data_IF_033236062652
#
_entry.id   IF_033236062652
#
_cell.length_a   1.000
_cell.length_b   1.000
_cell.length_c   1.000
_cell.angle_alpha   90.00
_cell.angle_beta   90.00
_cell.angle_gamma   90.00
#
_symmetry.space_group_name_H-M   'P 1'
#
loop_
_entity.id
_entity.type
_entity.pdbx_description
1 polymer ?
#
# COMPACT_ATOMS: atom_id res chain seq x y z
N UNK A 1 1.76 -23.61 -40.16
CA UNK A 1 0.24 -23.32 -40.12
C UNK A 1 0.19 -22.22 -39.30
N UNK A 2 0.56 -22.61 -37.90
CA UNK A 2 0.47 -21.76 -36.79
C UNK A 2 1.56 -21.10 -36.12
N UNK A 3 2.03 -19.83 -36.61
CA UNK A 3 3.18 -19.60 -36.09
C UNK A 3 3.02 -19.17 -34.41
N UNK A 4 4.43 -19.34 -33.95
CA UNK A 4 3.87 -18.85 -32.48
C UNK A 4 3.84 -17.11 -32.34
N UNK A 5 3.01 -16.48 -31.80
CA UNK A 5 1.99 -15.41 -30.94
C UNK A 5 0.75 -15.34 -31.58
N UNK A 6 0.29 -15.88 -33.16
CA UNK A 6 -0.82 -15.98 -33.81
C UNK A 6 -2.12 -15.93 -32.89
N UNK A 7 -3.04 -14.97 -33.31
CA UNK A 7 -4.33 -14.92 -32.56
C UNK A 7 -5.47 -16.08 -33.32
N UNK A 8 -6.02 -17.14 -32.46
CA UNK A 8 -7.11 -18.03 -32.96
C UNK A 8 -8.28 -18.18 -32.49
N UNK A 9 -9.43 -18.63 -33.18
CA UNK A 9 -10.56 -18.82 -32.16
C UNK A 9 -10.45 -20.04 -32.57
N UNK A 10 -11.43 -20.86 -31.05
CA UNK A 10 -11.59 -22.30 -31.17
C UNK A 10 -12.84 -22.38 -30.15
N UNK A 11 -13.67 -23.26 -30.39
CA UNK A 11 -14.61 -24.19 -29.56
C UNK A 11 -14.02 -24.81 -28.28
N UNK A 12 -14.93 -24.48 -26.91
CA UNK A 12 -14.29 -25.34 -25.92
C UNK A 12 -14.69 -26.96 -25.82
N UNK A 13 -14.11 -27.88 -26.23
CA UNK A 13 -14.79 -29.15 -26.70
C UNK A 13 -15.03 -29.67 -25.03
N UNK A 14 -13.98 -29.71 -24.21
CA UNK A 14 -14.01 -29.96 -22.69
C UNK A 14 -13.03 -29.52 -22.00
N UNK A 15 -13.80 -29.58 -20.57
CA UNK A 15 -12.98 -28.46 -19.04
C UNK A 15 -12.68 -29.51 -18.49
N UNK A 16 -11.48 -29.52 -17.99
CA UNK A 16 -10.72 -30.31 -17.07
C UNK A 16 -9.76 -29.13 -15.70
N UNK A 17 -8.85 -29.98 -15.04
CA UNK A 17 -9.00 -29.14 -13.49
C UNK A 17 -7.53 -28.59 -13.75
N UNK A 18 -7.27 -29.07 -14.82
CA UNK A 18 -5.65 -28.24 -15.61
C UNK A 18 -5.74 -27.74 -16.22
N UNK A 19 -6.88 -27.24 -17.05
CA UNK A 19 -7.23 -27.04 -18.24
C UNK A 19 -8.35 -27.13 -19.41
N UNK A 20 -8.64 -25.99 -20.38
CA UNK A 20 -9.60 -26.36 -21.18
C UNK A 20 -9.09 -26.74 -21.99
N UNK A 21 -9.70 -27.68 -22.95
CA UNK A 21 -9.71 -28.41 -24.64
C UNK A 21 -10.04 -27.36 -25.43
N UNK A 22 -9.99 -26.45 -26.59
CA UNK A 22 -10.18 -26.30 -27.18
C UNK A 22 -10.12 -26.49 -28.81
N UNK A 23 -11.05 -26.97 -29.67
CA UNK A 23 -10.78 -27.37 -30.65
C UNK A 23 -10.41 -26.17 -32.07
N UNK A 24 -9.60 -25.91 -32.83
CA UNK A 24 -9.32 -25.08 -33.73
C UNK A 24 -9.52 -25.58 -34.89
N UNK A 25 -9.24 -26.26 -35.61
CA UNK A 25 -9.41 -27.00 -36.91
C UNK A 25 -9.67 -28.81 -36.55
N UNK A 26 -10.25 -29.39 -37.33
CA UNK A 26 -10.12 -30.75 -37.80
C UNK A 26 -8.97 -31.51 -37.47
N UNK A 27 -8.54 -32.35 -36.06
CA UNK A 27 -7.49 -32.75 -35.76
C UNK A 27 -6.27 -32.33 -34.75
N UNK A 28 -6.82 -30.67 -34.89
CA UNK A 28 -5.79 -29.69 -34.10
C UNK A 28 -6.26 -28.91 -32.40
N UNK A 29 -5.89 -30.23 -32.04
CA UNK A 29 -6.32 -29.48 -30.05
C UNK A 29 -5.46 -28.62 -29.54
N UNK A 30 -6.23 -27.49 -29.18
CA UNK A 30 -5.48 -26.62 -28.35
C UNK A 30 -5.95 -26.81 -27.25
N UNK A 31 -4.70 -26.58 -25.43
CA UNK A 31 -4.59 -26.29 -24.62
C UNK A 31 -4.81 -25.28 -24.22
N UNK A 32 -5.36 -25.02 -22.66
CA UNK A 32 -5.73 -23.56 -22.54
C UNK A 32 -4.94 -24.08 -20.66
N UNK A 33 -4.16 -24.03 -20.55
CA UNK A 33 -3.32 -24.12 -19.08
C UNK A 33 -4.12 -22.96 -18.27
N UNK A 34 -4.32 -23.78 -16.75
CA UNK A 34 -5.41 -22.78 -16.02
C UNK A 34 -4.58 -21.55 -15.72
N UNK A 35 -3.09 -21.49 -15.49
CA UNK A 35 -2.18 -20.18 -15.18
C UNK A 35 -2.34 -19.27 -16.39
N UNK A 36 -3.20 -20.02 -17.79
CA UNK A 36 -2.84 -19.20 -19.16
C UNK A 36 -3.94 -18.60 -19.05
N UNK A 37 -5.49 -18.85 -18.68
CA UNK A 37 -6.95 -18.11 -18.38
C UNK A 37 -7.21 -17.29 -17.93
N UNK A 38 -6.06 -16.70 -16.95
CA UNK A 38 -6.78 -15.86 -15.83
C UNK A 38 -5.46 -15.00 -15.31
N UNK A 39 -4.88 -13.40 -15.64
CA UNK A 39 -3.74 -13.12 -14.65
C UNK A 39 -4.48 -13.53 -13.11
N UNK A 40 -5.26 -13.30 -12.73
CA UNK A 40 -5.90 -13.59 -11.19
C UNK A 40 -5.28 -15.04 -10.59
N UNK A 41 -4.03 -15.18 -9.83
CA UNK A 41 -3.40 -16.56 -9.51
C UNK A 41 -4.37 -17.41 -8.82
N UNK A 42 -5.88 -17.24 -8.51
CA UNK A 42 -6.74 -17.95 -7.72
C UNK A 42 -8.02 -18.21 -8.28
N UNK A 43 -8.14 -18.51 -9.66
CA UNK A 43 -9.58 -18.90 -10.63
C UNK A 43 -9.44 -20.85 -9.99
N UNK A 44 -10.34 -21.00 -8.71
CA UNK A 44 -10.24 -22.25 -8.44
C UNK A 44 -11.41 -23.14 -9.22
N UNK A 45 -12.52 -22.52 -9.87
CA UNK A 45 -12.44 -23.29 -10.96
C UNK A 45 -12.80 -22.60 -12.41
N UNK A 46 -12.78 -23.50 -13.49
CA UNK A 46 -12.43 -22.72 -15.29
C UNK A 46 -13.63 -23.09 -15.36
N UNK A 47 -14.75 -23.58 -14.97
CA UNK A 47 -16.28 -23.29 -15.32
C UNK A 47 -16.88 -22.37 -15.11
N UNK A 48 -16.27 -21.16 -14.57
CA UNK A 48 -17.01 -20.28 -14.44
C UNK A 48 -16.46 -19.12 -15.42
N UNK A 49 -15.34 -19.40 -16.27
CA UNK A 49 -14.85 -18.31 -16.95
C UNK A 49 -15.27 -18.81 -18.01
N UNK A 50 -14.95 -20.22 -18.97
CA UNK A 50 -15.17 -20.45 -20.10
C UNK A 50 -16.90 -21.91 -19.74
N UNK A 51 -17.46 -21.86 -20.65
CA UNK A 51 -18.43 -22.41 -21.08
C UNK A 51 -17.96 -23.74 -22.12
N UNK A 52 -18.56 -25.02 -21.86
CA UNK A 52 -18.33 -25.98 -22.77
C UNK A 52 -19.10 -25.65 -24.08
N UNK A 53 -18.44 -25.56 -25.62
CA UNK A 53 -19.12 -24.96 -26.81
C UNK A 53 -19.22 -23.60 -26.93
N UNK A 54 -18.39 -22.95 -26.23
CA UNK A 54 -18.01 -21.53 -26.30
C UNK A 54 -16.80 -21.17 -27.15
N UNK A 55 -17.26 -20.02 -28.09
CA UNK A 55 -15.82 -19.86 -29.13
C UNK A 55 -14.95 -18.56 -28.38
N UNK A 56 -13.96 -19.03 -27.79
CA UNK A 56 -13.02 -18.45 -27.53
C UNK A 56 -11.82 -17.87 -28.41
N UNK A 57 -11.31 -16.74 -28.27
CA UNK A 57 -9.95 -15.81 -28.59
C UNK A 57 -8.48 -16.38 -27.62
N UNK A 58 -7.69 -16.93 -28.17
CA UNK A 58 -6.65 -17.53 -27.60
C UNK A 58 -5.26 -16.92 -28.95
N UNK A 59 -4.14 -16.81 -28.13
CA UNK A 59 -2.66 -16.99 -28.46
C UNK A 59 -1.84 -18.26 -28.43
N UNK A 60 -1.38 -18.56 -29.56
CA UNK A 60 -0.25 -19.58 -29.96
C UNK A 60 1.14 -18.99 -29.15
N UNK A 61 1.20 -19.76 -28.30
CA UNK A 61 2.35 -19.61 -27.37
C UNK A 61 3.44 -20.74 -27.74
N UNK A 62 3.05 -22.04 -27.51
CA UNK A 62 3.61 -23.17 -28.12
C UNK A 62 3.14 -24.37 -29.39
N UNK A 63 3.69 -24.58 -29.86
CA UNK A 63 3.24 -25.81 -31.17
C UNK A 63 4.08 -27.22 -31.19
N UNK A 64 3.40 -27.89 -30.79
CA UNK A 64 4.04 -29.33 -30.65
C UNK A 64 3.75 -30.46 -31.55
N UNK A 65 4.52 -30.78 -32.86
CA UNK A 65 4.08 -31.13 -33.60
C UNK A 65 4.11 -32.82 -33.77
N UNK A 66 4.71 -33.15 -32.64
CA UNK A 66 4.84 -34.53 -32.56
C UNK A 66 3.45 -35.27 -31.72
N UNK A 67 2.60 -34.54 -31.09
CA UNK A 67 1.48 -34.85 -30.56
C UNK A 67 0.48 -34.20 -30.70
N UNK A 68 0.16 -33.22 -32.03
CA UNK A 68 -0.47 -31.96 -32.60
C UNK A 68 -1.24 -31.49 -31.58
N UNK A 69 -0.50 -30.94 -30.49
CA UNK A 69 -0.89 -30.04 -29.39
C UNK A 69 -0.36 -29.01 -29.32
N UNK A 70 -1.30 -27.98 -29.52
CA UNK A 70 -0.88 -26.22 -29.38
C UNK A 70 -1.24 -26.07 -27.47
N UNK A 71 0.15 -25.49 -27.41
CA UNK A 71 -0.34 -23.90 -26.00
C UNK A 71 -0.87 -22.98 -26.02
N UNK A 72 -2.12 -22.77 -26.29
CA UNK A 72 -3.15 -21.80 -26.21
C UNK A 72 -3.06 -20.60 -24.45
N UNK A 73 -2.55 -19.42 -25.10
CA UNK A 73 -2.75 -18.52 -23.59
C UNK A 73 -4.15 -17.55 -24.15
N UNK A 74 -4.97 -17.43 -22.99
CA UNK A 74 -6.03 -16.45 -23.20
C UNK A 74 -5.56 -15.04 -22.88
N UNK A 75 -4.42 -14.65 -21.46
CA UNK A 75 -3.65 -13.92 -21.31
C UNK A 75 -3.19 -12.62 -22.19
N UNK A 76 -2.71 -13.28 -23.36
CA UNK A 76 -2.53 -12.30 -24.19
C UNK A 76 -3.26 -11.51 -25.20
N UNK A 77 -4.45 -11.59 -25.30
CA UNK A 77 -5.51 -10.74 -25.31
C UNK A 77 -5.77 -9.91 -24.35
N UNK A 78 -5.87 -9.69 -23.24
CA UNK A 78 -6.34 -8.70 -21.82
C UNK A 78 -4.71 -8.35 -22.01
N UNK A 79 -4.81 -6.53 -21.83
CA UNK A 79 -3.93 -5.89 -21.24
C UNK A 79 -3.22 -6.35 -19.84
N UNK A 80 -2.36 -6.63 -19.74
CA UNK A 80 -1.57 -7.08 -18.14
C UNK A 80 -2.21 -5.82 -17.38
N UNK A 81 -2.84 -6.00 -16.52
CA UNK A 81 -3.37 -4.53 -15.71
C UNK A 81 -1.75 -4.28 -14.33
N UNK A 82 -0.61 -4.87 -14.40
CA UNK A 82 0.70 -4.69 -14.41
C UNK A 82 1.28 -3.56 -14.80
N UNK A 83 0.94 -3.32 -15.86
CA UNK A 83 1.64 -2.56 -17.25
C UNK A 83 0.66 -1.09 -17.16
N UNK A 84 -0.12 -0.99 -16.69
CA UNK A 84 -0.98 0.23 -16.25
C UNK A 84 -1.34 0.93 -15.15
N UNK A 85 -1.15 -0.59 -14.06
CA UNK A 85 -0.72 -0.04 -12.71
C UNK A 85 -0.15 1.24 -12.21
N UNK A 86 1.28 1.15 -12.77
CA UNK A 86 2.06 3.04 -12.76
C UNK A 86 1.46 4.10 -13.19
N UNK A 87 0.73 4.21 -14.23
CA UNK A 87 0.11 5.07 -14.31
C UNK A 87 -1.45 4.95 -13.58
N UNK A 88 -1.87 4.02 -12.92
CA UNK A 88 -3.20 4.14 -12.63
C UNK A 88 -2.78 4.77 -10.92
N UNK A 89 -1.44 4.68 -10.48
CA UNK A 89 -1.22 4.47 -9.03
C UNK A 89 0.25 4.98 -8.56
N UNK A 90 0.24 6.39 -8.83
CA UNK A 90 1.56 6.92 -8.81
C UNK A 90 1.72 6.54 -7.23
N UNK A 91 3.62 6.57 -6.73
CA UNK A 91 3.88 6.69 -5.62
C UNK A 91 3.57 7.98 -5.08
N UNK A 92 2.97 7.21 -3.41
CA UNK A 92 2.61 8.92 -2.81
C UNK A 92 0.72 8.64 -2.67
N UNK A 93 0.57 8.08 -3.84
CA UNK A 93 -0.90 7.60 -3.46
C UNK A 93 -1.56 6.70 -2.67
N UNK A 94 -2.88 7.70 -2.08
CA UNK A 94 -3.43 6.68 -0.78
C UNK A 94 -4.45 6.00 -1.86
N UNK A 95 -4.73 4.77 -0.77
CA UNK A 95 -6.19 3.90 -1.46
C UNK A 95 -6.47 3.20 -0.04
N UNK A 96 -7.64 2.75 -0.61
CA UNK A 96 -8.20 1.88 0.66
C UNK A 96 -8.35 0.00 0.29
N UNK A 97 -7.56 -0.81 0.81
CA UNK A 97 -7.52 -2.27 1.05
C UNK A 97 -7.78 -3.02 1.41
N UNK A 98 -8.42 -4.35 1.44
CA UNK A 98 -9.10 -5.20 2.24
C UNK A 98 -7.73 -6.32 2.69
N UNK A 99 -7.52 -6.35 4.08
CA UNK A 99 -6.68 -7.42 4.52
C UNK A 99 -7.22 -8.69 4.64
N UNK A 100 -6.09 -9.30 3.00
CA UNK A 100 -6.38 -10.74 3.02
C UNK A 100 -5.84 -12.13 4.09
N UNK A 101 -4.77 -11.61 4.38
CA UNK A 101 -3.66 -12.63 5.13
C UNK A 101 -2.74 -12.01 5.98
N UNK A 102 -2.44 -12.20 7.24
CA UNK A 102 -1.27 -11.84 7.76
C UNK A 102 -0.34 -12.71 8.49
N UNK A 103 0.84 -12.17 8.39
CA UNK A 103 1.97 -13.06 8.58
C UNK A 103 2.78 -12.82 9.57
N UNK A 104 3.97 -13.28 10.44
CA UNK A 104 4.65 -12.29 11.00
C UNK A 104 5.82 -11.68 10.60
N UNK A 105 5.90 -11.16 9.14
CA UNK A 105 6.90 -10.15 8.72
C UNK A 105 5.88 -8.93 8.12
N UNK A 106 4.18 -9.36 8.12
CA UNK A 106 3.32 -8.48 7.37
C UNK A 106 2.40 -8.92 6.94
N UNK A 107 1.29 -7.45 6.28
CA UNK A 107 0.59 -7.84 6.38
C UNK A 107 0.13 -7.69 4.64
N UNK A 108 -1.21 -8.75 3.85
CA UNK A 108 -1.33 -8.60 2.82
C UNK A 108 -2.23 -7.94 2.55
N UNK A 109 -2.46 -7.02 2.03
CA UNK A 109 -3.96 -5.92 1.64
C UNK A 109 -4.20 -5.88 -0.07
N UNK A 110 -5.43 -6.38 0.00
CA UNK A 110 -6.08 -6.72 -1.62
C UNK A 110 -6.37 -5.10 -1.88
N UNK A 111 -5.32 -4.84 -2.67
CA UNK A 111 -6.12 -3.69 -3.13
C UNK A 111 -7.48 -3.22 -4.55
N UNK A 112 -6.90 -4.12 -5.16
CA UNK A 112 -8.13 -4.50 -6.63
C UNK A 112 -7.51 -5.91 -6.98
N UNK A 113 -8.73 -6.34 -7.55
CA UNK A 113 -8.85 -7.87 -7.64
C UNK A 113 -7.56 -8.41 -8.69
N UNK A 114 -6.55 -9.77 -7.97
CA UNK A 114 -5.37 -9.96 -8.27
C UNK A 114 -3.88 -9.13 -8.46
N UNK A 115 -4.28 -7.68 -7.20
CA UNK A 115 -3.32 -6.98 -7.33
C UNK A 115 -3.18 -6.62 -5.63
N UNK A 116 -2.41 -7.80 -4.72
CA UNK A 116 -1.68 -7.77 -3.70
C UNK A 116 -0.71 -6.74 -3.37
N UNK A 117 -0.62 -5.56 -2.24
CA UNK A 117 0.21 -5.08 -1.36
C UNK A 117 0.65 -5.63 -0.34
N UNK A 118 1.98 -5.16 0.34
CA UNK A 118 2.70 -5.86 1.42
C UNK A 118 2.87 -4.85 1.87
N UNK A 119 2.85 -4.91 3.62
CA UNK A 119 2.92 -3.72 4.01
C UNK A 119 3.95 -4.52 5.33
N UNK A 120 5.32 -4.01 5.43
CA UNK A 120 6.00 -4.44 6.41
C UNK A 120 5.61 -3.86 7.33
N UNK A 121 6.10 -5.09 8.67
CA UNK A 121 5.65 -4.97 9.98
C UNK A 121 6.40 -3.22 10.38
N UNK A 122 7.30 -2.76 10.13
CA UNK A 122 8.16 -1.22 10.15
C UNK A 122 7.43 -0.52 9.52
N UNK A 123 6.49 -0.80 9.16
CA UNK A 123 5.53 0.32 8.05
C UNK A 123 4.11 0.23 8.82
N UNK A 124 4.01 -0.63 9.75
CA UNK A 124 2.62 -0.51 10.71
C UNK A 124 2.21 0.24 12.03
N UNK A 125 3.43 1.01 12.68
CA UNK A 125 3.17 1.82 13.67
C UNK A 125 4.65 2.44 13.87
N UNK A 126 4.60 3.62 14.04
CA UNK A 126 5.89 4.74 14.68
C UNK A 126 6.22 4.35 15.65
N UNK A 127 5.47 3.87 16.80
CA UNK A 127 5.32 3.90 18.05
C UNK A 127 5.58 2.90 18.91
N UNK A 128 5.25 1.63 18.65
CA UNK A 128 5.39 0.30 19.68
C UNK A 128 6.07 -0.41 18.43
N UNK A 129 6.85 -1.19 18.88
CA UNK A 129 7.41 -2.83 18.68
C UNK A 129 6.28 -3.97 18.31
N UNK A 130 5.29 -3.53 17.47
CA UNK A 130 4.17 -4.71 17.04
C UNK A 130 5.13 -5.96 16.80
N UNK A 131 4.67 -6.68 17.91
CA UNK A 131 5.41 -8.04 17.58
C UNK A 131 4.87 -8.88 16.91
N UNK A 132 3.26 -8.64 16.81
CA UNK A 132 2.01 -9.10 15.89
C UNK A 132 1.24 -8.42 15.22
N UNK A 133 1.03 -7.98 14.16
CA UNK A 133 0.47 -7.60 13.33
C UNK A 133 -1.06 -7.78 13.60
N UNK A 134 -1.35 -8.76 14.14
CA UNK A 134 -3.06 -9.06 14.41
C UNK A 134 -3.68 -8.00 15.50
N UNK A 135 -2.80 -7.42 16.49
CA UNK A 135 -2.95 -6.59 17.51
C UNK A 135 -3.41 -5.01 16.29
N UNK A 136 -2.87 -4.71 15.28
CA UNK A 136 -3.01 -3.11 14.32
C UNK A 136 -3.90 -3.62 13.81
N UNK A 137 -3.91 -5.03 13.15
CA UNK A 137 -5.36 -4.92 11.61
C UNK A 137 -5.54 -6.47 11.83
N UNK A 138 -7.20 -6.37 12.05
CA UNK A 138 -7.33 -7.89 11.77
C UNK A 138 -7.64 -8.46 10.23
N UNK A 139 -7.37 -9.86 10.14
CA UNK A 139 -8.18 -10.45 8.72
C UNK A 139 -9.50 -10.25 8.20
N UNK A 140 -9.59 -9.40 6.99
CA UNK A 140 -11.00 -8.71 6.77
C UNK A 140 -10.98 -7.35 6.43
N UNK A 141 -10.57 -6.75 7.39
CA UNK A 141 -10.47 -5.12 7.31
C UNK A 141 -10.38 -4.30 6.42
N UNK A 142 -10.79 -3.55 5.89
CA UNK A 142 -10.64 -2.33 5.31
C UNK A 142 -9.79 -1.06 5.87
N UNK A 143 -8.48 -0.87 5.41
CA UNK A 143 -6.91 -0.42 5.98
C UNK A 143 -6.95 0.65 4.98
N UNK A 144 -6.95 2.28 5.08
CA UNK A 144 -6.40 3.06 4.32
C UNK A 144 -4.29 2.94 4.12
N UNK A 145 -4.12 3.17 3.02
CA UNK A 145 -2.29 3.01 3.08
C UNK A 145 -2.26 3.54 1.91
N UNK A 146 -0.69 3.66 1.84
CA UNK A 146 -0.48 4.55 1.07
C UNK A 146 0.75 3.84 0.24
N UNK A 147 1.10 4.06 -1.25
CA UNK A 147 2.35 3.39 -1.84
C UNK A 147 4.19 3.79 -2.00
N UNK A 148 4.60 3.18 -1.25
CA UNK A 148 5.86 3.64 -1.33
C UNK A 148 6.14 3.08 -2.38
N UNK A 149 6.45 1.86 -2.91
CA UNK A 149 6.91 1.13 -3.92
C UNK A 149 6.05 0.45 -5.27
N UNK A 150 6.15 0.72 -6.65
CA UNK A 150 5.59 -0.32 -7.05
C UNK A 150 6.70 -1.34 -7.97
N UNK A 151 6.91 -2.11 -7.95
CA UNK A 151 7.05 -3.45 -8.33
C UNK A 151 6.42 -4.16 -9.40
N UNK A 152 6.64 -3.69 -10.97
CA UNK A 152 5.53 -4.32 -11.88
C UNK A 152 6.45 -5.74 -12.69
N UNK A 153 7.89 -6.08 -12.57
CA UNK A 153 8.59 -6.95 -12.90
C UNK A 153 7.83 -7.87 -11.73
N UNK A 154 7.99 -7.91 -10.45
CA UNK A 154 7.56 -8.76 -9.63
C UNK A 154 6.01 -9.25 -9.04
N UNK A 155 5.53 -8.14 -9.53
CA UNK A 155 4.03 -8.58 -9.72
C UNK A 155 3.66 -7.79 -7.72
N UNK A 156 4.62 -6.84 -7.23
CA UNK A 156 4.01 -6.31 -5.82
C UNK A 156 4.08 -5.01 -5.62
N UNK A 157 3.70 -4.30 -4.52
CA UNK A 157 3.79 -3.39 -4.28
C UNK A 157 4.19 -3.21 -2.60
N UNK A 158 4.58 -2.02 -2.43
CA UNK A 158 5.08 -1.64 -1.05
C UNK A 158 4.01 -0.62 -0.10
N UNK A 159 3.49 -1.54 0.51
CA UNK A 159 2.19 0.03 1.03
C UNK A 159 2.76 0.05 2.50
N UNK A 160 2.19 1.38 3.20
CA UNK A 160 2.78 1.72 4.62
C UNK A 160 1.02 2.34 4.58
N UNK A 161 1.42 2.14 6.57
CA UNK A 161 0.09 2.73 7.07
C UNK A 161 0.39 4.03 7.99
N UNK A 162 1.87 4.08 8.11
CA UNK A 162 2.21 5.13 8.61
C UNK A 162 1.98 6.57 8.31
N UNK A 163 1.86 6.98 6.63
CA UNK A 163 1.41 7.74 6.06
C UNK A 163 0.40 8.81 5.55
N UNK A 164 -0.54 7.29 6.50
CA UNK A 164 -1.97 7.78 6.03
C UNK A 164 -2.47 8.83 7.01
N UNK A 165 -1.90 8.25 8.41
CA UNK A 165 -2.34 9.43 9.90
C UNK A 165 -1.81 10.11 10.09
N UNK A 166 -2.41 11.74 9.60
CA UNK A 166 -1.55 13.15 9.76
C UNK A 166 -0.67 12.29 11.48
N UNK A 167 0.83 12.96 11.46
CA UNK A 167 1.64 13.21 12.45
C UNK A 167 0.85 14.07 13.90
N UNK A 168 0.69 13.31 14.76
CA UNK A 168 -0.09 14.37 16.27
C UNK A 168 0.77 15.28 17.06
N UNK A 169 2.10 15.53 16.28
CA UNK A 169 3.24 16.18 16.27
C UNK A 169 2.73 17.58 15.70
N UNK A 170 1.98 17.72 14.71
CA UNK A 170 1.63 18.92 13.98
C UNK A 170 1.03 19.52 14.88
N UNK A 171 0.10 18.81 15.89
CA UNK A 171 -0.96 19.35 16.83
C UNK A 171 -0.12 20.49 18.15
N UNK A 172 1.01 19.80 18.20
CA UNK A 172 1.51 20.43 19.66
C UNK A 172 2.31 21.81 18.79
N UNK A 173 2.50 21.89 18.13
CA UNK A 173 2.76 23.47 17.68
C UNK A 173 1.64 24.56 17.75
N UNK A 174 0.64 24.52 17.68
CA UNK A 174 -0.77 24.93 18.08
C UNK A 174 -1.23 25.23 19.38
N UNK A 175 -1.32 23.79 20.07
CA UNK A 175 -1.08 23.64 21.65
C UNK A 175 -0.68 24.30 22.57
N UNK A 176 0.63 24.29 22.18
CA UNK A 176 1.75 25.34 22.93
C UNK A 176 2.51 26.45 22.45
N UNK A 177 2.00 27.27 22.31
CA UNK A 177 2.96 28.64 22.17
C UNK A 177 3.84 28.77 22.88
N UNK A 178 5.70 28.28 22.20
CA UNK A 178 6.77 28.30 22.38
C UNK A 178 6.94 30.16 23.42
N UNK A 179 6.69 30.72 24.61
CA UNK A 179 6.64 31.87 24.75
C UNK A 179 5.48 32.39 25.82
N UNK A 180 4.65 31.68 26.33
CA UNK A 180 4.08 32.54 27.15
C UNK A 180 4.88 32.15 28.44
N UNK A 181 6.02 33.25 29.27
CA UNK A 181 6.31 33.46 30.47
C UNK A 181 4.94 33.82 31.31
N UNK A 182 4.56 32.43 32.02
CA UNK A 182 3.65 32.74 33.04
C UNK A 182 4.34 33.61 34.26
N UNK A 183 4.30 34.93 33.75
CA UNK A 183 4.84 35.26 35.23
C UNK A 183 3.61 35.60 36.51
N UNK A 184 3.75 34.33 37.28
CA UNK A 184 3.12 34.21 39.01
C UNK A 184 3.29 35.54 39.17
N UNK A 185 2.16 36.51 39.62
CA UNK A 185 1.97 37.52 40.09
C UNK A 185 2.51 37.06 41.58
N UNK A 186 3.26 37.09 42.40
CA UNK A 186 3.19 37.11 43.37
C UNK A 186 2.59 38.43 43.89
N UNK A 187 1.79 38.38 44.69
CA UNK A 187 0.53 39.14 45.55
C UNK A 187 1.72 39.38 46.79
N UNK A 188 2.55 40.39 46.76
CA UNK A 188 2.94 40.56 47.96
C UNK A 188 2.20 41.62 49.32
N UNK A 189 1.33 40.67 49.67
CA UNK A 189 0.68 41.21 51.02
C UNK A 189 0.30 39.65 51.86
N UNK A 190 0.28 40.22 53.22
CA UNK A 190 0.43 39.57 54.56
C UNK A 190 1.64 38.66 54.31
N UNK A 191 2.48 39.23 55.30
CA UNK A 191 3.45 39.27 56.09
C UNK A 191 4.10 40.77 56.73
N UNK A 192 2.70 40.93 57.71
CA UNK A 192 2.40 41.64 59.30
C UNK A 192 1.73 41.42 60.09
N UNK A 193 2.34 40.95 60.78
CA UNK A 193 1.92 41.03 62.47
C UNK A 193 3.60 40.60 63.11
N UNK A 194 3.64 41.71 64.11
CA UNK A 194 5.16 41.40 64.51
C UNK A 194 6.48 41.42 63.90
N UNK A 195 6.48 42.94 63.84
CA UNK A 195 7.48 43.74 65.14
C UNK A 195 8.93 44.28 65.21
N UNK A 196 8.91 45.64 64.88
CA UNK A 196 9.71 46.24 65.76
C UNK A 196 11.52 46.28 64.72
N UNK A 197 11.66 47.05 64.45
CA UNK A 197 13.30 48.31 64.08
C UNK A 197 13.93 48.09 62.94
N UNK A 198 14.36 49.03 62.33
CA UNK A 198 15.46 49.67 62.03
C UNK A 198 15.86 49.46 60.41
N UNK A 199 16.43 49.63 59.64
CA UNK A 199 16.73 51.03 59.53
C UNK A 199 17.29 51.07 57.93
N UNK A 200 16.35 52.39 57.21
CA UNK A 200 16.95 52.73 56.54
C UNK A 200 18.22 51.97 55.55
N UNK A 201 17.93 51.75 53.66
CA UNK A 201 18.52 52.90 52.96
C UNK A 201 18.31 52.37 51.58
N UNK A 202 17.47 52.99 50.35
CA UNK A 202 17.48 52.75 48.98
C UNK A 202 18.93 53.92 48.77
N UNK A 203 18.71 53.46 47.78
CA UNK A 203 18.72 54.68 46.31
C UNK A 203 18.37 53.87 45.69
N UNK A 204 17.42 54.62 44.35
CA UNK A 204 16.85 54.53 42.89
C UNK A 204 18.08 54.75 42.28
N UNK A 205 18.35 54.25 40.87
CA UNK A 205 18.62 55.09 39.46
C UNK A 205 18.85 53.85 38.94
N UNK A 206 18.52 53.23 37.39
CA UNK A 206 17.93 54.43 36.41
C UNK A 206 18.53 53.67 35.43
N UNK A 207 18.13 53.27 34.22
CA UNK A 207 18.66 53.05 33.13
C UNK A 207 19.25 52.16 32.12
N UNK A 208 18.90 51.56 31.84
CA UNK A 208 19.57 51.17 29.99
C UNK A 208 18.88 49.89 29.37
N UNK A 209 18.28 49.95 28.18
CA UNK A 209 18.30 49.60 26.64
C UNK A 209 19.87 49.23 26.21
N UNK A 210 20.28 48.13 25.89
CA UNK A 210 20.43 48.01 24.16
C UNK A 210 19.95 46.77 23.80
N UNK A 211 19.48 47.06 22.36
CA UNK A 211 19.26 46.56 21.08
C UNK A 211 20.29 45.49 20.68
N UNK A 212 19.77 44.22 20.83
CA UNK A 212 20.12 43.53 19.27
C UNK A 212 21.73 43.62 18.58
N UNK A 213 22.21 43.03 18.78
CA UNK A 213 23.73 42.27 17.52
C UNK A 213 23.66 40.66 17.31
N UNK A 214 22.95 40.55 16.58
CA UNK A 214 23.24 39.32 15.42
C UNK A 214 24.47 38.41 15.46
N UNK A 215 24.64 37.63 15.71
CA UNK A 215 25.43 36.96 15.30
C UNK A 215 25.42 35.80 14.10
N UNK A 216 26.09 35.94 13.01
CA UNK A 216 26.31 35.25 11.95
C UNK A 216 28.09 34.57 11.75
N UNK A 217 28.04 33.38 11.38
CA UNK A 217 29.24 32.53 10.93
C UNK A 217 28.97 30.93 10.85
N UNK A 218 29.20 30.38 10.12
CA UNK A 218 29.86 30.44 9.24
C UNK A 218 30.76 29.64 9.62
#
# INVERSE_FOLDING_TARGET
KYPVGTRVQGKVVSITNYGAFVELEAGIEGLVHISEMSWTRNVRHPSKIVSIGETIEAVVLKVDEAEEKISLGMKQTEEDPWMALPQKYPVGARLKGKVRNLTSFGAFVEIEPGIDGLIHISDMSWTKRVQHPSEVVKKGDEVEVLILNVDAENKRISLGLKQAQEDPWLRIGETYPVGIASCASWTRESWWIWGTTSRASSPCLSSASPTCRTWRRR
#
